data_IF_649280476223
#
_entry.id   IF_649280476223
#
_cell.length_a   1.000
_cell.length_b   1.000
_cell.length_c   1.000
_cell.angle_alpha   90.00
_cell.angle_beta   90.00
_cell.angle_gamma   90.00
#
_symmetry.space_group_name_H-M   'P 1'
#
loop_
_entity.id
_entity.type
_entity.pdbx_description
1 polymer ?
#
# COMPACT_ATOMS: atom_id res chain seq x y z
N UNK A 1 16.45 42.58 68.22
CA UNK A 1 16.48 43.42 67.26
C UNK A 1 17.00 42.17 66.37
N UNK A 2 16.33 41.17 65.43
CA UNK A 2 16.73 40.85 64.70
C UNK A 2 15.60 40.58 63.63
N UNK A 3 16.55 41.10 61.86
CA UNK A 3 15.46 41.59 61.01
C UNK A 3 15.17 39.93 60.24
N UNK A 4 14.25 39.17 60.20
CA UNK A 4 14.03 38.38 59.01
C UNK A 4 13.99 38.86 57.77
N UNK A 5 14.43 38.88 57.05
CA UNK A 5 14.45 38.97 55.70
C UNK A 5 13.45 37.85 54.84
N UNK A 6 12.17 38.05 54.66
CA UNK A 6 11.32 36.97 53.81
C UNK A 6 11.61 37.16 52.45
N UNK A 7 12.42 36.01 51.80
CA UNK A 7 12.70 36.01 49.99
C UNK A 7 11.60 35.35 49.45
N UNK A 8 10.41 36.56 48.86
CA UNK A 8 9.38 35.54 48.26
C UNK A 8 9.94 35.20 46.72
N UNK A 9 10.09 33.58 46.77
CA UNK A 9 10.57 33.41 45.28
C UNK A 9 9.35 33.30 44.61
N UNK A 10 9.26 33.84 43.34
CA UNK A 10 8.18 34.08 42.39
C UNK A 10 8.42 32.65 41.45
N UNK A 11 7.80 31.73 41.91
CA UNK A 11 7.44 30.81 40.37
C UNK A 11 6.96 30.96 39.45
N UNK A 12 7.62 31.47 38.44
CA UNK A 12 7.03 31.61 36.89
C UNK A 12 6.90 30.43 36.18
N UNK A 13 5.67 29.78 36.56
CA UNK A 13 4.90 28.63 35.33
C UNK A 13 5.26 28.98 33.67
N UNK A 14 6.10 28.85 33.19
CA UNK A 14 6.04 28.66 32.24
C UNK A 14 5.50 27.61 31.50
N UNK A 15 3.81 28.16 31.23
CA UNK A 15 2.77 27.25 30.50
C UNK A 15 3.73 27.47 28.81
N UNK A 16 4.69 25.65 28.57
CA UNK A 16 4.95 26.03 27.31
C UNK A 16 3.71 24.81 26.79
N UNK A 17 2.82 25.83 26.38
CA UNK A 17 2.25 24.92 25.17
C UNK A 17 2.46 24.07 24.52
N UNK A 18 2.40 22.88 24.47
CA UNK A 18 2.92 21.87 23.29
C UNK A 18 1.87 22.19 22.42
N UNK A 19 2.08 22.86 21.31
CA UNK A 19 1.20 23.05 20.30
C UNK A 19 1.68 21.40 19.48
N UNK A 20 0.92 20.79 20.15
CA UNK A 20 0.77 19.33 19.02
C UNK A 20 0.20 20.04 18.04
N UNK A 21 1.65 19.50 16.79
CA UNK A 21 2.02 20.54 15.78
C UNK A 21 1.35 18.79 15.14
N UNK A 22 0.50 18.45 14.75
CA UNK A 22 -0.39 16.94 14.03
C UNK A 22 0.76 17.39 12.67
N UNK A 23 2.20 16.74 12.82
CA UNK A 23 2.57 16.51 11.45
C UNK A 23 2.16 15.74 10.51
N UNK A 24 0.81 16.11 9.54
CA UNK A 24 1.04 15.68 8.04
C UNK A 24 1.77 16.34 7.78
N UNK A 25 3.01 15.78 6.99
CA UNK A 25 3.73 16.24 6.45
C UNK A 25 3.00 16.88 5.30
N UNK A 26 2.45 17.67 4.94
CA UNK A 26 2.37 18.36 3.84
C UNK A 26 3.32 18.44 2.96
N UNK A 27 2.70 17.35 1.40
CA UNK A 27 3.68 16.58 0.75
C UNK A 27 3.13 17.50 -0.60
N UNK A 28 2.84 19.02 -0.15
CA UNK A 28 2.67 20.25 -0.76
C UNK A 28 4.01 20.67 -1.51
N UNK A 29 4.89 20.21 -1.28
CA UNK A 29 6.00 20.50 -1.72
C UNK A 29 6.22 19.62 -3.09
N UNK A 30 5.64 18.83 -3.13
CA UNK A 30 5.43 17.93 -4.00
C UNK A 30 5.16 17.50 -5.13
N UNK A 31 5.29 17.12 -6.46
CA UNK A 31 4.24 16.82 -7.80
C UNK A 31 4.74 15.49 -8.19
N UNK A 32 3.29 15.43 -9.01
CA UNK A 32 3.42 13.88 -9.52
C UNK A 32 3.71 14.21 -11.10
N UNK A 33 4.48 13.21 -11.81
CA UNK A 33 5.32 12.99 -12.76
C UNK A 33 4.55 11.89 -13.82
N UNK A 34 3.89 11.85 -14.43
CA UNK A 34 3.73 10.61 -15.53
C UNK A 34 4.43 10.47 -16.19
N UNK A 35 5.65 9.19 -16.10
CA UNK A 35 6.56 8.70 -16.74
C UNK A 35 6.04 8.25 -18.43
N UNK A 36 4.71 8.11 -18.74
CA UNK A 36 4.53 7.11 -19.91
C UNK A 36 4.86 5.79 -19.69
N UNK A 37 4.57 5.45 -18.32
CA UNK A 37 4.69 3.70 -17.97
C UNK A 37 3.39 2.90 -18.40
N UNK A 38 3.60 1.81 -18.46
CA UNK A 38 2.39 0.91 -18.88
C UNK A 38 1.56 0.88 -17.82
N UNK A 39 0.35 0.55 -18.10
CA UNK A 39 -0.90 0.07 -16.93
C UNK A 39 -0.40 -1.27 -16.15
N UNK A 40 -0.39 -1.23 -14.80
CA UNK A 40 -0.24 -2.70 -14.14
C UNK A 40 -1.67 -2.87 -13.19
N UNK A 41 -1.71 -3.99 -12.79
CA UNK A 41 -3.14 -4.64 -12.02
C UNK A 41 -2.84 -4.84 -11.11
N UNK A 42 -3.96 -4.42 -10.04
CA UNK A 42 -3.69 -5.29 -8.69
C UNK A 42 -4.38 -6.50 -8.45
N UNK A 43 -3.74 -7.29 -7.48
CA UNK A 43 -4.68 -8.33 -7.49
C UNK A 43 -4.29 -9.27 -5.77
N UNK A 44 -4.41 -9.53 -5.26
CA UNK A 44 -4.40 -10.82 -4.49
C UNK A 44 -3.81 -11.98 -4.46
N UNK A 45 -2.66 -12.09 -3.54
CA UNK A 45 -1.87 -13.38 -3.62
C UNK A 45 -1.90 -14.45 -2.64
N UNK A 46 -2.10 -15.91 -3.04
CA UNK A 46 -2.53 -16.63 -2.36
C UNK A 46 -1.19 -17.53 -2.54
N UNK A 47 -0.97 -18.89 -2.05
CA UNK A 47 -0.17 -19.63 -1.99
C UNK A 47 -0.30 -20.55 -2.87
N UNK A 48 0.83 -21.17 -4.03
CA UNK A 48 0.18 -21.73 -4.92
C UNK A 48 -0.52 -23.47 -4.18
N UNK A 49 -1.43 -22.96 -5.31
CA UNK A 49 -2.57 -24.42 -5.68
C UNK A 49 -3.47 -24.46 -4.53
N UNK A 50 -3.44 -22.92 -3.37
CA UNK A 50 -4.26 -22.70 -2.27
C UNK A 50 -5.54 -22.44 -3.13
N UNK A 51 -6.24 -23.61 -2.29
CA UNK A 51 -8.06 -23.33 -2.79
C UNK A 51 -8.90 -21.71 -2.18
N UNK A 52 -8.29 -21.64 -1.58
CA UNK A 52 -8.95 -19.63 -1.24
C UNK A 52 -8.68 -19.22 -2.31
N UNK A 53 -8.17 -18.83 -3.15
CA UNK A 53 -7.52 -18.08 -4.64
C UNK A 53 -9.35 -18.20 -5.20
N UNK A 54 -9.17 -19.34 -5.42
CA UNK A 54 -10.92 -19.56 -6.42
C UNK A 54 -11.95 -18.58 -5.57
N UNK A 55 -12.20 -19.27 -4.39
CA UNK A 55 -12.98 -19.01 -3.26
C UNK A 55 -13.19 -17.18 -3.05
N UNK A 56 -11.89 -16.82 -2.92
CA UNK A 56 -12.43 -15.28 -2.77
C UNK A 56 -12.15 -14.36 -4.25
N UNK A 57 -12.31 -15.04 -5.06
CA UNK A 57 -12.68 -15.03 -6.85
C UNK A 57 -14.30 -14.78 -7.19
N UNK A 58 -14.51 -15.60 -6.58
CA UNK A 58 -16.16 -16.03 -6.46
C UNK A 58 -17.06 -15.20 -5.63
N UNK A 59 -16.17 -14.94 -4.52
CA UNK A 59 -16.90 -13.61 -3.55
C UNK A 59 -16.40 -12.25 -4.26
N UNK A 60 -15.52 -12.06 -5.01
CA UNK A 60 -15.49 -10.90 -5.27
C UNK A 60 -16.51 -10.48 -6.71
N UNK A 61 -16.50 -11.37 -7.44
CA UNK A 61 -17.83 -11.65 -8.47
C UNK A 61 -19.03 -10.98 -8.15
N UNK A 62 -19.43 -11.59 -7.06
CA UNK A 62 -20.88 -11.27 -6.11
C UNK A 62 -20.53 -9.86 -5.96
N UNK A 63 -19.45 -9.42 -4.79
CA UNK A 63 -18.96 -8.32 -4.49
C UNK A 63 -19.58 -7.04 -5.40
N UNK A 64 -19.04 -7.71 -6.53
CA UNK A 64 -19.27 -6.49 -7.98
C UNK A 64 -20.69 -6.40 -8.41
N UNK A 65 -21.05 -7.72 -8.40
CA UNK A 65 -22.53 -7.73 -9.12
C UNK A 65 -23.13 -7.15 -8.06
N UNK A 66 -23.26 -6.95 -6.49
CA UNK A 66 -24.07 -6.70 -5.59
C UNK A 66 -23.99 -4.90 -5.95
N UNK A 67 -22.80 -4.84 -6.17
CA UNK A 67 -22.53 -3.02 -5.77
C UNK A 67 -21.33 -2.52 -4.96
N UNK A 68 -21.07 -3.40 -4.03
CA UNK A 68 -20.39 -3.49 -2.89
C UNK A 68 -18.98 -2.77 -3.15
N UNK A 69 -18.15 -3.07 -4.40
CA UNK A 69 -16.95 -2.87 -4.34
C UNK A 69 -16.71 -1.24 -5.13
N UNK A 70 -17.95 -1.12 -5.69
CA UNK A 70 -18.34 0.02 -6.59
C UNK A 70 -18.44 0.79 -5.46
N UNK A 71 -19.41 1.20 -4.47
CA UNK A 71 -19.59 1.81 -3.23
C UNK A 71 -17.97 1.75 -2.71
N UNK A 72 -17.53 0.81 -2.33
CA UNK A 72 -16.14 1.15 -1.69
C UNK A 72 -15.35 2.10 -2.54
N UNK A 73 -14.84 1.91 -3.95
CA UNK A 73 -14.32 2.75 -5.01
C UNK A 73 -14.78 4.03 -4.86
N UNK A 74 -16.24 4.42 -4.59
CA UNK A 74 -16.44 5.71 -4.88
C UNK A 74 -16.12 6.53 -3.20
N UNK A 75 -16.60 5.56 -2.01
CA UNK A 75 -15.39 5.64 -0.97
C UNK A 75 -14.59 6.30 -1.08
N UNK A 76 -13.17 5.36 -1.33
CA UNK A 76 -11.61 5.56 -1.02
C UNK A 76 -11.22 6.31 -2.23
N UNK A 77 -11.99 7.13 -3.32
CA UNK A 77 -11.71 7.47 -4.57
C UNK A 77 -10.56 7.00 -5.51
N UNK A 78 -10.67 5.69 -5.36
CA UNK A 78 -10.00 4.66 -6.14
C UNK A 78 -10.07 4.42 -7.62
N UNK A 79 -10.22 3.60 -8.64
CA UNK A 79 -10.23 3.76 -9.98
C UNK A 79 -11.20 2.35 -9.82
N UNK A 80 -12.13 2.38 -10.97
CA UNK A 80 -13.25 1.34 -10.97
C UNK A 80 -12.67 0.29 -11.07
N UNK A 81 -13.45 -0.86 -10.53
CA UNK A 81 -13.59 -2.09 -9.74
C UNK A 81 -14.41 -3.13 -11.03
N UNK A 82 -13.81 -4.03 -11.96
CA UNK A 82 -14.36 -4.96 -13.25
C UNK A 82 -14.01 -6.28 -13.03
N UNK A 83 -14.41 -7.02 -13.58
CA UNK A 83 -14.31 -8.69 -13.15
C UNK A 83 -13.77 -9.24 -14.61
N UNK A 84 -13.43 -8.33 -15.71
CA UNK A 84 -13.10 -8.32 -16.81
C UNK A 84 -14.17 -9.36 -17.47
N UNK A 85 -13.47 -10.87 -17.96
CA UNK A 85 -13.64 -11.69 -18.60
C UNK A 85 -13.88 -12.77 -17.54
N UNK A 86 -13.68 -13.07 -16.18
CA UNK A 86 -13.87 -13.58 -15.57
C UNK A 86 -14.93 -14.30 -15.33
N UNK A 87 -14.86 -15.93 -15.39
CA UNK A 87 -16.18 -16.74 -15.30
C UNK A 87 -16.10 -17.87 -14.22
N UNK A 88 -16.93 -17.55 -12.78
CA UNK A 88 -16.59 -18.69 -11.66
C UNK A 88 -16.79 -19.75 -12.22
N UNK A 89 -15.55 -20.49 -11.74
CA UNK A 89 -15.53 -22.40 -12.17
C UNK A 89 -16.45 -22.62 -11.63
N UNK A 90 -17.44 -23.66 -12.22
CA UNK A 90 -18.38 -24.32 -11.85
C UNK A 90 -18.17 -25.61 -10.32
N UNK A 91 -17.37 -25.55 -9.83
CA UNK A 91 -16.60 -26.48 -8.75
C UNK A 91 -15.57 -25.77 -7.70
N UNK A 92 -16.20 -25.68 -7.11
CA UNK A 92 -15.15 -24.86 -5.22
C UNK A 92 -13.75 -25.72 -5.65
N UNK A 93 -12.97 -25.14 -5.64
CA UNK A 93 -11.19 -25.50 -5.32
C UNK A 93 -11.76 -26.67 -4.43
N UNK A 94 -11.51 -27.98 -4.31
CA UNK A 94 -11.52 -28.86 -2.93
C UNK A 94 -9.62 -29.37 -3.17
N UNK A 95 -8.64 -28.86 -2.11
CA UNK A 95 -7.76 -29.69 -2.41
C UNK A 95 -6.92 -29.28 -1.70
N UNK A 96 -6.44 -28.05 -1.46
CA UNK A 96 -5.03 -27.80 -0.42
C UNK A 96 -5.24 -27.58 1.10
N UNK A 97 -6.56 -27.10 1.75
CA UNK A 97 -6.96 -27.40 2.80
C UNK A 97 -6.87 -25.99 3.28
N UNK A 98 -5.87 -25.40 2.98
CA UNK A 98 -6.17 -23.64 3.46
C UNK A 98 -7.33 -23.03 4.09
N UNK A 99 -8.36 -22.95 2.71
CA UNK A 99 -9.75 -22.62 3.10
C UNK A 99 -10.34 -23.65 4.83
N UNK A 100 -10.56 -24.68 4.55
CA UNK A 100 -10.72 -25.47 5.90
C UNK A 100 -9.61 -24.54 6.79
N UNK A 101 -8.23 -24.82 6.97
CA UNK A 101 -7.51 -24.40 7.75
C UNK A 101 -7.74 -22.75 8.33
N UNK A 102 -8.35 -22.08 7.63
CA UNK A 102 -9.41 -20.43 7.73
C UNK A 102 -10.41 -20.80 8.56
N UNK A 103 -11.17 -21.62 7.58
CA UNK A 103 -12.41 -21.59 8.44
C UNK A 103 -12.06 -22.04 10.08
N UNK A 104 -11.25 -23.40 9.82
CA UNK A 104 -11.11 -23.91 11.52
C UNK A 104 -10.79 -22.73 11.74
N UNK A 105 -9.99 -21.73 11.81
CA UNK A 105 -9.09 -20.82 12.74
C UNK A 105 -10.41 -19.58 13.14
N UNK A 106 -11.64 -19.65 12.25
CA UNK A 106 -12.17 -18.49 12.26
C UNK A 106 -11.14 -17.12 11.54
N UNK A 107 -10.36 -17.23 11.17
CA UNK A 107 -9.95 -15.68 10.29
C UNK A 107 -9.17 -15.67 9.13
N UNK A 108 -9.21 -14.54 8.55
CA UNK A 108 -7.80 -14.98 7.11
C UNK A 108 -7.02 -13.92 8.17
N UNK A 109 -5.91 -14.22 8.00
CA UNK A 109 -4.68 -13.13 8.18
C UNK A 109 -3.76 -12.41 7.10
N UNK A 110 -4.04 -11.59 6.53
CA UNK A 110 -4.17 -10.55 5.84
C UNK A 110 -2.70 -10.01 5.64
N UNK A 111 -1.61 -10.02 4.96
CA UNK A 111 -0.24 -9.32 4.85
C UNK A 111 -0.40 -8.15 4.34
N UNK A 112 -0.67 -6.89 4.88
CA UNK A 112 -0.69 -5.57 4.14
C UNK A 112 1.05 -4.56 4.90
N UNK A 113 0.75 -3.26 4.42
CA UNK A 113 1.71 -2.51 4.63
C UNK A 113 0.59 -1.03 4.93
N UNK A 114 1.62 0.00 5.08
CA UNK A 114 0.53 1.45 5.66
C UNK A 114 0.69 1.80 3.82
N UNK A 115 -0.16 1.76 3.18
CA UNK A 115 -0.48 2.11 2.03
C UNK A 115 -1.89 2.55 1.69
N UNK A 116 -1.92 4.20 1.84
CA UNK A 116 -3.30 5.19 1.08
C UNK A 116 -2.94 5.37 0.16
N UNK A 117 -4.88 5.03 -0.32
CA UNK A 117 -5.82 4.48 0.37
C UNK A 117 -6.01 3.51 0.91
N UNK A 118 -5.47 2.14 -0.07
CA UNK A 118 -5.33 1.17 0.09
C UNK A 118 -5.92 0.04 1.37
N UNK A 119 -4.85 0.37 2.15
CA UNK A 119 -4.85 -0.03 4.03
C UNK A 119 -4.15 0.96 4.51
N UNK A 120 -4.92 1.81 5.39
CA UNK A 120 -3.67 2.09 6.55
C UNK A 120 -4.65 2.39 7.98
N UNK A 121 -4.09 3.01 8.63
CA UNK A 121 -4.33 3.32 10.07
C UNK A 121 -5.54 4.43 10.31
N UNK A 122 -6.96 4.16 10.75
CA UNK A 122 -7.28 5.53 11.06
C UNK A 122 -6.49 6.45 12.33
N UNK A 123 -7.72 7.27 13.29
CA UNK A 123 -7.06 7.92 14.50
C UNK A 123 -6.98 6.90 15.60
N UNK A 124 -8.11 5.32 15.70
CA UNK A 124 -8.21 5.22 16.73
C UNK A 124 -6.72 3.43 16.49
N UNK A 125 -6.07 3.92 15.43
CA UNK A 125 -5.41 2.82 14.64
C UNK A 125 -6.17 1.82 14.38
N UNK A 126 -6.76 1.66 13.73
CA UNK A 126 -7.80 0.64 13.29
C UNK A 126 -7.13 0.62 11.49
N UNK A 127 -7.29 -0.34 11.14
CA UNK A 127 -6.89 -0.50 9.42
C UNK A 127 -8.41 -0.32 8.80
N UNK A 128 -8.23 0.65 7.81
CA UNK A 128 -9.07 1.21 6.72
C UNK A 128 -8.69 1.27 5.52
N UNK A 129 -9.24 1.28 4.22
CA UNK A 129 -9.27 1.68 3.61
C UNK A 129 -9.58 0.92 2.53
N UNK A 130 -9.49 0.80 1.11
CA UNK A 130 -10.32 0.04 -0.14
C UNK A 130 -9.81 -1.09 -0.02
N UNK A 131 -8.88 -1.34 0.02
CA UNK A 131 -8.20 -3.76 0.22
C UNK A 131 -9.05 -3.81 1.67
N UNK A 132 -8.46 -3.06 2.84
CA UNK A 132 -9.29 -3.34 4.06
C UNK A 132 -10.61 -3.42 4.21
N UNK A 133 -11.58 -3.02 3.78
CA UNK A 133 -13.32 -2.60 3.53
C UNK A 133 -13.15 -3.92 3.06
N UNK A 134 -13.03 -4.24 1.57
CA UNK A 134 -12.67 -5.10 0.75
C UNK A 134 -12.83 -6.56 1.42
N UNK A 135 -11.39 -6.80 1.79
CA UNK A 135 -11.29 -8.11 2.40
C UNK A 135 -12.49 -7.80 3.70
N UNK A 136 -12.26 -7.02 4.20
CA UNK A 136 -14.09 -7.39 5.47
C UNK A 136 -14.73 -7.85 4.67
N UNK A 137 -15.43 -7.68 3.97
CA UNK A 137 -16.06 -7.76 3.06
C UNK A 137 -16.47 -9.31 2.29
N UNK A 138 -15.33 -9.68 1.81
CA UNK A 138 -14.86 -10.81 1.44
C UNK A 138 -15.04 -11.80 2.44
N UNK A 139 -14.88 -11.55 3.85
CA UNK A 139 -14.07 -12.78 5.14
C UNK A 139 -15.76 -12.48 5.72
N UNK A 140 -16.49 -10.96 6.05
CA UNK A 140 -17.69 -11.67 6.06
C UNK A 140 -18.98 -12.62 5.42
N UNK A 141 -18.67 -13.23 3.93
CA UNK A 141 -19.21 -13.88 3.30
C UNK A 141 -18.47 -15.14 3.53
N UNK A 142 -17.38 -15.17 3.53
CA UNK A 142 -16.26 -16.69 4.03
C UNK A 142 -17.05 -16.97 5.20
N UNK A 143 -17.32 -16.32 6.12
CA UNK A 143 -17.90 -16.32 7.77
C UNK A 143 -16.81 -16.51 8.48
N UNK A 144 -15.42 -15.48 8.43
CA UNK A 144 -14.61 -15.38 9.18
C UNK A 144 -14.07 -13.96 9.22
N UNK A 145 -13.03 -13.54 10.22
CA UNK A 145 -13.11 -12.15 10.28
C UNK A 145 -11.58 -11.94 9.59
N UNK A 146 -11.06 -10.57 9.33
CA UNK A 146 -10.43 -10.03 8.63
C UNK A 146 -9.20 -10.10 9.66
N UNK A 147 -7.92 -10.63 9.67
CA UNK A 147 -6.91 -9.94 10.73
C UNK A 147 -5.43 -9.43 9.93
N UNK A 148 -5.64 -8.15 10.17
CA UNK A 148 -4.18 -7.45 9.09
C UNK A 148 -2.79 -7.76 9.83
N UNK A 149 -2.33 -7.92 9.31
CA UNK A 149 -0.63 -8.17 9.57
C UNK A 149 0.39 -7.20 8.89
N UNK A 150 0.77 -6.15 9.82
CA UNK A 150 1.91 -5.49 8.61
C UNK A 150 2.65 -6.22 8.76
N UNK A 151 3.54 -6.70 7.11
CA UNK A 151 4.77 -6.87 7.00
C UNK A 151 5.64 -6.06 6.37
N UNK A 152 7.27 -6.41 6.33
CA UNK A 152 7.95 -5.38 5.10
C UNK A 152 7.37 -5.94 4.01
N UNK A 153 7.20 -5.28 2.58
CA UNK A 153 7.09 -5.49 1.44
C UNK A 153 7.70 -6.16 0.69
N UNK A 154 9.15 -6.18 1.06
CA UNK A 154 10.32 -7.41 0.45
C UNK A 154 10.08 -8.55 0.64
N UNK A 155 9.90 -8.97 2.05
CA UNK A 155 9.62 -10.08 2.54
C UNK A 155 8.07 -10.80 2.45
N UNK A 156 7.02 -10.49 1.62
CA UNK A 156 5.49 -10.89 1.22
C UNK A 156 5.61 -12.08 1.19
N UNK A 157 5.88 -12.39 0.02
CA UNK A 157 6.38 -14.06 -0.43
C UNK A 157 7.08 -14.84 0.31
N UNK A 158 7.88 -14.93 1.43
CA UNK A 158 8.37 -15.46 2.88
C UNK A 158 7.24 -15.55 3.37
N UNK A 159 6.96 -14.26 3.73
CA UNK A 159 5.67 -14.66 5.06
C UNK A 159 4.79 -15.27 4.36
N UNK A 160 4.10 -15.40 3.11
CA UNK A 160 3.05 -16.32 2.76
C UNK A 160 3.70 -17.56 2.55
N UNK A 161 4.78 -17.94 2.32
CA UNK A 161 4.93 -19.41 2.15
C UNK A 161 5.70 -19.72 3.78
N UNK A 162 5.40 -19.21 4.66
CA UNK A 162 5.95 -19.64 6.19
C UNK A 162 4.10 -20.26 6.74
N UNK A 163 3.33 -19.06 5.60
CA UNK A 163 1.78 -19.49 6.68
C UNK A 163 1.90 -18.52 7.85
N UNK A 164 2.83 -17.04 7.78
CA UNK A 164 2.51 -16.37 8.45
C UNK A 164 1.57 -15.20 7.83
N UNK A 165 1.61 -15.49 7.08
CA UNK A 165 0.04 -14.64 6.66
C UNK A 165 -0.62 -15.98 5.72
N UNK A 166 -1.98 -15.78 5.06
CA UNK A 166 -2.71 -16.40 4.63
C UNK A 166 -3.09 -16.06 3.10
N UNK A 167 -3.09 -14.80 2.96
CA UNK A 167 -2.68 -13.98 1.72
C UNK A 167 -1.96 -12.52 1.68
N UNK A 168 -1.57 -11.94 -0.16
CA UNK A 168 -0.94 -10.53 0.60
C UNK A 168 -2.17 -10.08 -0.30
N UNK A 169 -2.66 -8.69 0.68
CA UNK A 169 -3.58 -8.12 -0.41
C UNK A 169 -3.42 -6.45 0.24
N UNK A 170 -2.86 -5.66 -0.81
CA UNK A 170 -2.31 -4.59 -0.28
C UNK A 170 -1.79 -3.44 -1.57
N UNK A 171 -3.16 -3.55 -2.52
CA UNK A 171 -2.48 -2.91 -3.79
C UNK A 171 -1.61 -3.80 -4.45
N UNK A 172 -1.62 -4.79 -4.38
CA UNK A 172 -0.69 -6.01 -4.87
C UNK A 172 -0.56 -6.07 -6.63
N UNK A 173 0.65 -5.07 -7.21
CA UNK A 173 0.86 -5.47 -8.33
C UNK A 173 1.47 -6.87 -9.14
N UNK A 174 0.34 -7.54 -9.81
CA UNK A 174 0.47 -8.92 -10.68
C UNK A 174 1.45 -8.68 -11.17
N UNK A 175 2.64 -9.23 -10.82
CA UNK A 175 4.13 -9.21 -11.79
C UNK A 175 4.55 -10.96 -12.06
N UNK A 176 5.50 -11.16 -13.26
CA UNK A 176 5.55 -12.60 -13.58
C UNK A 176 6.31 -13.15 -12.13
N UNK A 177 7.12 -12.73 -11.42
CA UNK A 177 7.33 -12.84 -10.32
C UNK A 177 6.84 -13.43 -9.50
N UNK A 178 5.72 -12.74 -9.07
CA UNK A 178 4.42 -12.95 -8.38
C UNK A 178 3.79 -14.13 -8.74
N UNK A 179 3.46 -14.44 -9.96
CA UNK A 179 2.79 -15.32 -10.28
C UNK A 179 3.63 -16.95 -10.87
N UNK A 180 5.06 -16.76 -10.75
CA UNK A 180 5.79 -17.85 -10.60
C UNK A 180 5.62 -18.30 -9.05
N UNK A 181 5.56 -17.72 -7.80
CA UNK A 181 5.77 -17.83 -6.26
C UNK A 181 4.69 -18.41 -6.09
N UNK A 182 3.14 -17.28 -6.55
CA UNK A 182 1.79 -17.90 -5.81
C UNK A 182 0.93 -17.84 -6.91
N UNK A 183 -0.46 -18.25 -6.40
CA UNK A 183 -1.95 -18.01 -7.35
C UNK A 183 -2.48 -16.57 -6.97
N UNK A 184 -2.19 -15.90 -8.16
CA UNK A 184 -2.96 -15.08 -8.33
C UNK A 184 -4.33 -14.56 -8.61
N UNK A 185 -4.98 -13.73 -7.70
CA UNK A 185 -6.57 -13.50 -8.26
C UNK A 185 -6.86 -13.08 -9.64
N UNK A 186 -7.66 -12.82 -10.32
CA UNK A 186 -8.17 -12.07 -11.79
C UNK A 186 -7.77 -10.27 -10.79
N UNK A 187 -6.95 -9.72 -11.56
CA UNK A 187 -7.38 -8.11 -11.40
C UNK A 187 -8.65 -7.57 -10.95
N UNK A 188 -8.52 -6.58 -9.58
CA UNK A 188 -9.42 -5.81 -9.03
C UNK A 188 -9.45 -4.32 -9.11
N UNK A 189 -8.23 -3.82 -9.52
CA UNK A 189 -8.15 -2.56 -10.10
C UNK A 189 -7.05 -2.34 -11.12
N UNK A 190 -6.54 -1.08 -10.99
CA UNK A 190 -5.73 -0.24 -12.11
C UNK A 190 -4.73 0.26 -11.48
N UNK A 191 -3.74 0.58 -11.84
CA UNK A 191 -2.42 1.33 -11.52
C UNK A 191 -1.48 1.69 -12.79
N UNK A 192 -0.40 2.00 -12.38
CA UNK A 192 0.52 3.11 -13.05
C UNK A 192 1.99 3.27 -11.87
N UNK A 193 2.68 3.07 -12.40
CA UNK A 193 4.00 3.85 -11.83
C UNK A 193 4.20 5.41 -12.03
N UNK A 194 4.56 5.92 -11.48
CA UNK A 194 4.88 7.33 -11.55
C UNK A 194 6.09 8.29 -10.55
N UNK A 195 6.92 8.88 -11.42
CA UNK A 195 7.65 9.83 -10.24
C UNK A 195 6.69 10.63 -9.32
N UNK A 196 7.29 11.11 -8.39
CA UNK A 196 7.21 11.98 -7.59
C UNK A 196 8.58 12.85 -7.30
N UNK A 197 8.41 13.88 -7.84
CA UNK A 197 9.62 14.74 -7.54
C UNK A 197 9.16 15.98 -6.67
N UNK A 198 10.15 17.02 -6.21
CA UNK A 198 9.86 18.53 -5.87
C UNK A 198 9.03 19.37 -7.28
N UNK A 199 8.53 20.07 -6.87
CA UNK A 199 8.05 20.89 -7.78
C UNK A 199 8.76 21.97 -8.55
N UNK A 200 9.66 22.12 -8.00
CA UNK A 200 10.65 22.86 -8.27
C UNK A 200 11.32 22.48 -9.33
N UNK A 201 11.67 21.05 -9.34
CA UNK A 201 12.30 20.24 -10.35
C UNK A 201 11.78 19.53 -11.51
N UNK A 202 10.15 19.84 -11.68
CA UNK A 202 9.46 19.26 -11.73
C UNK A 202 9.96 19.45 -13.89
N UNK A 203 9.95 20.50 -14.18
CA UNK A 203 10.53 20.97 -15.83
C UNK A 203 12.30 19.71 -15.76
N UNK A 204 12.66 19.29 -15.11
CA UNK A 204 14.20 18.92 -15.17
C UNK A 204 13.54 17.46 -15.51
N UNK A 205 12.70 16.76 -14.76
CA UNK A 205 12.01 15.00 -14.68
C UNK A 205 11.14 14.86 -15.47
N UNK A 206 10.61 15.09 -16.37
CA UNK A 206 9.77 14.74 -17.49
C UNK A 206 9.56 13.27 -17.89
N UNK A 207 10.66 12.86 -18.29
CA UNK A 207 10.50 11.42 -18.70
C UNK A 207 11.49 10.18 -17.89
N UNK A 208 10.98 9.03 -18.28
CA UNK A 208 12.06 8.18 -17.46
C UNK A 208 13.62 8.43 -17.55
N UNK A 209 13.87 8.92 -18.93
CA UNK A 209 15.32 9.17 -19.55
C UNK A 209 15.93 10.63 -18.29
N UNK A 210 14.81 11.55 -18.38
CA UNK A 210 15.34 12.68 -17.24
C UNK A 210 15.85 12.12 -16.07
N UNK A 211 15.87 10.76 -15.41
CA UNK A 211 16.00 10.33 -13.93
C UNK A 211 17.60 9.86 -14.33
N UNK A 212 18.24 9.60 -15.47
CA UNK A 212 19.45 9.08 -15.33
C UNK A 212 20.15 10.46 -14.26
N UNK A 213 21.00 8.85 -13.56
CA UNK A 213 21.99 9.79 -12.71
C UNK A 213 21.70 10.59 -11.44
N UNK A 214 19.84 10.61 -11.34
CA UNK A 214 19.62 11.05 -10.62
C UNK A 214 19.54 9.52 -9.06
N UNK A 215 19.67 10.43 -8.13
CA UNK A 215 19.16 9.43 -6.86
C UNK A 215 17.24 9.27 -6.59
N UNK A 216 16.76 8.01 -6.71
CA UNK A 216 15.71 7.84 -7.12
C UNK A 216 15.11 6.54 -5.68
N UNK A 217 14.62 7.15 -4.79
CA UNK A 217 13.63 6.18 -4.07
C UNK A 217 12.92 5.28 -4.58
N UNK A 218 12.89 4.12 -3.77
CA UNK A 218 11.76 3.27 -4.28
C UNK A 218 11.82 2.01 -2.84
N UNK A 219 10.14 1.66 -2.54
CA UNK A 219 9.52 0.21 -1.70
C UNK A 219 10.99 -0.37 -2.34
N UNK A 220 11.27 -1.04 -1.15
CA UNK A 220 11.76 -2.62 -1.45
C UNK A 220 10.33 -3.86 -1.92
N UNK A 221 11.20 -4.53 -2.74
CA UNK A 221 10.52 -5.47 -3.32
C UNK A 221 9.01 -4.91 -4.37
N UNK A 222 8.66 -3.98 -4.40
CA UNK A 222 7.74 -2.92 -5.15
C UNK A 222 7.93 -3.00 -6.28
N UNK A 223 6.72 -2.90 -7.07
CA UNK A 223 6.92 -2.46 -8.89
C UNK A 223 7.76 -1.45 -8.76
N UNK A 224 7.50 -0.56 -7.78
CA UNK A 224 8.63 0.57 -8.36
C UNK A 224 9.70 0.56 -8.75
N UNK A 225 10.28 -0.35 -7.69
CA UNK A 225 11.78 -0.68 -7.56
C UNK A 225 12.19 -1.34 -8.79
N UNK A 226 11.38 -2.11 -9.33
CA UNK A 226 11.15 -3.29 -10.54
C UNK A 226 11.65 -2.04 -11.48
N UNK A 227 10.33 -1.03 -11.90
CA UNK A 227 11.24 -0.21 -12.96
C UNK A 227 12.58 0.85 -13.00
N UNK A 228 13.12 0.94 -11.55
CA UNK A 228 14.61 1.59 -11.56
C UNK A 228 15.41 0.17 -12.04
N UNK A 229 15.23 -1.03 -10.96
CA UNK A 229 16.25 -2.35 -11.65
C UNK A 229 16.22 -2.72 -12.66
N UNK A 230 15.28 -2.62 -13.60
CA UNK A 230 14.99 -3.25 -15.42
C UNK A 230 15.75 -1.88 -15.61
N UNK A 231 15.89 -0.82 -15.70
CA UNK A 231 16.50 0.19 -16.39
C UNK A 231 17.89 0.49 -16.18
N UNK A 232 18.65 0.02 -16.97
CA UNK A 232 20.02 0.05 -16.56
C UNK A 232 20.93 1.14 -16.83
N UNK A 233 20.28 2.20 -16.60
CA UNK A 233 20.60 3.80 -16.78
C UNK A 233 19.86 4.58 -15.02
N UNK A 234 19.15 4.05 -14.59
CA UNK A 234 18.62 4.59 -13.43
C UNK A 234 18.79 3.50 -12.16
N UNK A 235 19.11 2.06 -12.68
CA UNK A 235 19.50 1.20 -11.06
C UNK A 235 20.74 1.58 -10.15
N UNK A 236 21.79 2.58 -10.71
CA UNK A 236 22.88 2.88 -10.04
C UNK A 236 22.17 4.03 -8.93
N UNK A 237 21.17 4.88 -8.96
CA UNK A 237 20.66 5.74 -8.44
C UNK A 237 19.63 5.45 -7.62
N UNK A 238 19.39 3.96 -7.39
CA UNK A 238 18.49 3.33 -6.32
C UNK A 238 18.56 3.53 -5.16
N UNK A 239 17.85 3.86 -4.33
CA UNK A 239 17.79 4.27 -2.65
C UNK A 239 16.67 3.10 -2.42
N UNK A 240 16.39 2.18 -2.16
CA UNK A 240 15.20 1.22 -1.29
C UNK A 240 15.25 1.69 0.20
N UNK A 241 13.84 1.80 -0.06
CA UNK A 241 13.44 2.43 1.37
C UNK A 241 12.26 1.22 2.33
N UNK A 242 12.01 1.15 3.07
CA UNK A 242 10.93 0.22 3.54
C UNK A 242 8.95 0.13 3.11
N UNK A 243 8.70 1.21 3.09
CA UNK A 243 7.14 2.15 2.41
C UNK A 243 7.73 3.16 1.30
N UNK A 244 6.15 3.24 0.55
CA UNK A 244 6.39 4.11 -0.24
C UNK A 244 6.07 5.44 0.40
N UNK A 245 5.73 5.61 1.01
CA UNK A 245 5.72 6.79 2.30
C UNK A 245 6.94 7.34 2.70
N UNK A 246 7.91 6.17 2.70
CA UNK A 246 9.28 6.60 3.29
C UNK A 246 9.82 6.92 1.48
N UNK A 247 9.55 7.10 0.66
CA UNK A 247 10.08 7.04 -0.62
C UNK A 247 9.88 8.46 -0.87
N UNK A 248 8.80 9.22 -0.65
CA UNK A 248 8.20 10.75 -0.69
C UNK A 248 8.72 11.14 0.29
N UNK A 249 8.95 10.80 1.39
CA UNK A 249 10.02 11.92 2.66
C UNK A 249 11.40 11.85 1.86
N UNK A 250 12.21 11.32 1.37
CA UNK A 250 13.15 11.14 1.12
C UNK A 250 13.75 12.28 0.08
N UNK A 251 12.09 12.55 -0.92
CA UNK A 251 12.41 13.08 -2.33
C UNK A 251 11.84 14.58 -1.09
N UNK A 252 11.28 14.77 -0.29
CA UNK A 252 10.62 16.31 0.50
C UNK A 252 12.04 16.46 1.28
N UNK A 253 12.47 15.63 1.92
CA UNK A 253 13.93 16.30 2.35
C UNK A 253 14.91 16.60 1.47
N UNK A 254 14.55 16.28 0.70
CA UNK A 254 16.10 16.33 -0.58
C UNK A 254 16.99 15.30 -0.63
N UNK A 255 16.99 13.88 0.19
CA UNK A 255 17.80 13.38 0.49
C UNK A 255 17.91 11.80 -0.72
N UNK A 256 16.74 12.17 -1.59
CA UNK A 256 16.30 11.76 -2.94
C UNK A 256 16.08 13.00 -4.04
N UNK A 257 16.64 12.94 -5.26
CA UNK A 257 15.92 13.47 -6.56
C UNK A 257 14.23 13.11 -6.75
N UNK A 258 14.42 12.11 -6.86
CA UNK A 258 12.71 11.38 -7.25
C UNK A 258 12.65 10.34 -6.33
N UNK A 259 11.41 9.75 -6.56
CA UNK A 259 10.27 8.40 -6.34
C UNK A 259 9.81 8.10 -7.00
N UNK A 260 9.93 6.74 -7.56
CA UNK A 260 9.03 5.67 -8.30
C UNK A 260 8.10 5.14 -7.11
N UNK A 261 6.88 5.46 -7.65
CA UNK A 261 5.27 5.00 -6.74
C UNK A 261 4.33 4.39 -6.87
N UNK A 262 3.25 3.93 -6.45
CA UNK A 262 1.74 3.67 -7.67
C UNK A 262 1.59 5.01 -7.67
N UNK A 263 0.45 5.52 -8.53
CA UNK A 263 0.01 6.48 -8.87
C UNK A 263 -1.52 7.19 -7.95
N UNK A 264 -1.99 5.52 -7.50
CA UNK A 264 -2.74 5.50 -6.92
C UNK A 264 -2.69 6.12 -5.13
N UNK A 265 -1.83 5.84 -4.51
CA UNK A 265 -0.84 5.93 -3.51
C UNK A 265 -0.27 7.48 -3.55
N UNK A 266 0.47 8.20 -4.66
CA UNK A 266 0.83 9.43 -4.87
C UNK A 266 -0.32 10.47 -5.30
N UNK A 267 -1.44 9.98 -5.86
CA UNK A 267 -3.05 10.95 -5.73
C UNK A 267 -3.73 11.17 -4.46
N UNK A 268 -3.55 9.73 -3.77
CA UNK A 268 -4.10 9.78 -2.30
C UNK A 268 -3.55 11.21 -1.53
N UNK A 269 -2.19 10.95 -1.69
CA UNK A 269 -1.23 11.93 -0.78
C UNK A 269 -0.88 13.17 -1.39
N UNK A 270 -0.32 13.07 -2.66
CA UNK A 270 -0.13 14.83 -3.24
C UNK A 270 -1.65 15.23 -4.02
N UNK A 271 -2.33 16.48 -2.95
CA UNK A 271 -2.86 17.45 -3.72
C UNK A 271 -2.60 18.41 -4.63
N UNK A 272 -3.28 19.10 -5.63
CA UNK A 272 -2.33 19.81 -6.11
C UNK A 272 -3.15 21.65 -5.99
#
# INVERSE_FOLDING_TARGET
MKKTLALILTLVLLCTSFISCSNESSYSDLTIVDLGLEREYFGIAFRAGSDLNRMVEDITVQLIEDGTLADLSTKYEVGAVGKGDYTPAADPCTGSGDYDYVKANGKLVIGITDYKPMDYKDENGEWIGFDADYARAVCEKLGVTAEFKEIEWDYKLIALESKDIDCIWNGMTITDAIEEAADCTVPYMYNTQVAVVKKANAEKYKTIGDLQGASIAAEGGSAGEKVIIDNAALKDGLKTVTAQTDALLEVLSGASDAAIVDLTLAKALIKD
#
